data_IF_670261603066
#
_entry.id   IF_670261603066
#
_cell.length_a   1.000
_cell.length_b   1.000
_cell.length_c   1.000
_cell.angle_alpha   90.00
_cell.angle_beta   90.00
_cell.angle_gamma   90.00
#
_symmetry.space_group_name_H-M   'P 1'
#
loop_
_entity.id
_entity.type
_entity.pdbx_description
1 polymer ?
#
# COMPACT_ATOMS: atom_id res chain seq x y z
N UNK A 1 -0.08 5.70 0.65
CA UNK A 1 -0.58 4.24 0.90
C UNK A 1 -1.94 4.52 1.57
N UNK A 2 -3.43 3.28 1.39
CA UNK A 2 -4.41 3.37 1.85
C UNK A 2 -4.43 3.13 3.37
N UNK A 3 -4.02 3.81 4.14
CA UNK A 3 -3.97 4.18 5.46
C UNK A 3 -5.62 4.60 6.30
N UNK A 4 -6.56 5.56 5.82
CA UNK A 4 -7.44 5.84 6.09
C UNK A 4 -8.05 5.10 6.91
N UNK A 5 -8.59 3.28 6.95
CA UNK A 5 -9.17 2.54 7.69
C UNK A 5 -8.54 2.20 8.98
N UNK A 6 -6.94 2.34 8.94
CA UNK A 6 -5.91 2.39 10.48
C UNK A 6 -6.75 3.38 11.19
N UNK A 7 -6.13 4.81 10.48
CA UNK A 7 -6.32 5.64 10.80
C UNK A 7 -7.68 6.62 11.89
N UNK A 8 -8.89 5.85 11.00
CA UNK A 8 -9.93 5.81 11.45
C UNK A 8 -10.63 4.47 12.69
N UNK A 9 -9.12 3.56 12.67
CA UNK A 9 -9.45 2.51 13.91
C UNK A 9 -10.24 1.26 13.39
N UNK A 10 -10.67 1.24 12.26
CA UNK A 10 -11.47 0.53 11.46
C UNK A 10 -10.63 -1.13 11.20
N UNK A 11 -9.41 -1.00 11.36
CA UNK A 11 -8.54 -2.46 10.84
C UNK A 11 -7.17 -2.13 11.47
N UNK A 12 -6.63 -2.84 12.16
CA UNK A 12 -5.59 -2.88 12.30
C UNK A 12 -4.53 -2.94 11.38
N UNK A 13 -4.78 -3.05 10.31
CA UNK A 13 -3.54 -2.77 8.70
C UNK A 13 -4.72 -2.54 7.44
N UNK A 14 -3.54 -1.98 7.03
CA UNK A 14 -4.38 -1.24 5.08
C UNK A 14 -4.72 -2.58 4.50
N UNK A 15 -4.08 -3.81 4.84
CA UNK A 15 -4.28 -4.94 3.68
C UNK A 15 -5.20 -5.57 3.95
N UNK A 16 -6.05 -5.43 5.79
CA UNK A 16 -7.26 -6.00 6.24
C UNK A 16 -8.43 -5.47 5.96
N UNK A 17 -8.40 -3.98 5.00
CA UNK A 17 -9.83 -3.78 5.10
C UNK A 17 -10.38 -3.78 3.51
N UNK A 18 -11.62 -4.67 3.91
CA UNK A 18 -12.29 -5.52 2.83
C UNK A 18 -12.57 -4.69 1.61
N UNK A 19 -12.64 -2.80 1.75
CA UNK A 19 -12.93 -2.25 0.73
C UNK A 19 -12.02 -1.31 0.35
N UNK A 20 -10.78 -1.77 0.48
CA UNK A 20 -9.25 -1.43 0.07
C UNK A 20 -8.95 -1.76 -1.24
N UNK A 21 -8.93 -0.96 -2.40
CA UNK A 21 -8.15 -1.08 -3.23
C UNK A 21 -6.75 -1.45 -3.14
N UNK A 22 -6.25 -1.74 -1.85
CA UNK A 22 -4.18 -1.42 -1.79
C UNK A 22 -4.24 -3.25 -2.23
N UNK A 23 -4.96 -4.74 -2.36
CA UNK A 23 -4.49 -5.23 -2.51
C UNK A 23 -3.98 -5.35 -3.73
N UNK A 24 -5.17 -5.01 -4.77
CA UNK A 24 -4.32 -4.74 -6.26
C UNK A 24 -3.39 -4.15 -6.63
N UNK A 25 -2.25 -3.67 -5.65
CA UNK A 25 -0.90 -2.83 -5.68
C UNK A 25 -0.11 -4.13 -4.75
N UNK A 26 -0.50 -4.86 -4.56
CA UNK A 26 0.31 -5.80 -3.57
C UNK A 26 0.36 -7.35 -3.99
N UNK A 27 -1.21 -7.64 -4.62
CA UNK A 27 -1.01 -9.36 -4.49
C UNK A 27 -1.50 -9.42 -6.59
N UNK A 28 -0.33 -9.63 -7.52
CA UNK A 28 -0.73 -9.92 -9.00
C UNK A 28 -2.43 -10.32 -9.34
N UNK A 29 -3.17 -10.80 -8.99
CA UNK A 29 -4.25 -11.33 -9.03
C UNK A 29 -5.17 -11.26 -8.10
N UNK A 30 -5.43 -9.90 -7.32
CA UNK A 30 -6.20 -9.81 -6.54
C UNK A 30 -7.51 -9.52 -6.70
N UNK A 31 -8.75 -10.19 -6.42
CA UNK A 31 -9.98 -10.26 -6.51
C UNK A 31 -10.55 -8.85 -5.54
N UNK A 32 -10.65 -7.70 -6.20
CA UNK A 32 -11.06 -6.48 -5.51
C UNK A 32 -12.56 -6.22 -5.69
N UNK A 33 -13.69 -6.86 -6.62
CA UNK A 33 -14.88 -6.99 -6.98
C UNK A 33 -14.38 -5.88 -7.99
N UNK A 34 -13.52 -5.02 -8.68
CA UNK A 34 -13.48 -4.19 -9.51
C UNK A 34 -12.73 -4.65 -10.53
N UNK A 35 -12.42 -3.97 -11.79
CA UNK A 35 -11.56 -3.85 -12.76
C UNK A 35 -10.35 -2.68 -12.24
N UNK A 36 -9.17 -2.47 -11.99
CA UNK A 36 -8.06 -1.79 -11.37
C UNK A 36 -6.98 -1.26 -12.46
N UNK A 37 -6.95 -0.39 -12.67
CA UNK A 37 -5.87 -0.13 -13.95
C UNK A 37 -4.72 0.58 -13.21
N UNK A 38 -3.70 -0.37 -13.31
CA UNK A 38 -2.72 0.15 -12.22
C UNK A 38 -1.95 2.10 -12.79
N UNK A 39 -1.77 2.68 -12.08
CA UNK A 39 -1.39 4.28 -12.60
C UNK A 39 0.32 3.78 -12.60
N UNK A 40 0.61 5.09 -13.80
CA UNK A 40 1.54 4.97 -14.32
C UNK A 40 2.63 4.93 -13.52
N UNK A 41 3.06 5.71 -12.69
CA UNK A 41 4.11 5.58 -11.75
C UNK A 41 4.55 4.32 -10.78
N UNK A 42 3.53 3.26 -10.77
CA UNK A 42 3.44 1.70 -10.19
C UNK A 42 4.12 1.29 -11.65
N UNK A 43 4.08 1.39 -12.53
CA UNK A 43 4.44 0.86 -14.01
C UNK A 43 5.67 0.68 -13.99
N UNK A 44 6.24 2.45 -13.93
CA UNK A 44 7.50 2.53 -14.35
C UNK A 44 8.48 1.86 -13.05
N UNK A 45 7.90 1.91 -11.39
CA UNK A 45 8.62 0.63 -10.22
C UNK A 45 9.01 -0.29 -10.55
N UNK A 46 9.01 -0.94 -11.75
CA UNK A 46 9.64 -2.42 -12.35
C UNK A 46 9.51 -3.13 -13.47
N UNK A 47 10.24 -3.74 -14.46
CA UNK A 47 9.49 -4.61 -15.34
C UNK A 47 8.47 -5.72 -14.76
N UNK A 48 8.20 -6.34 -13.48
CA UNK A 48 7.83 -7.28 -13.03
C UNK A 48 6.59 -6.50 -12.06
N UNK A 49 5.69 -7.62 -11.68
CA UNK A 49 4.94 -6.79 -10.83
C UNK A 49 5.16 -7.14 -9.49
N UNK A 50 6.28 -8.16 -9.06
CA UNK A 50 7.16 -8.94 -8.25
C UNK A 50 7.93 -7.65 -7.70
N UNK A 51 8.58 -6.99 -9.00
CA UNK A 51 9.59 -5.67 -8.77
C UNK A 51 9.18 -4.36 -8.21
N UNK A 52 7.52 -4.41 -8.87
CA UNK A 52 7.21 -3.09 -8.63
C UNK A 52 6.65 -2.74 -7.16
N UNK A 53 6.17 -4.55 -6.91
CA UNK A 53 5.85 -4.53 -5.59
C UNK A 53 7.04 -4.22 -4.46
N UNK A 54 7.92 -4.94 -4.54
CA UNK A 54 9.29 -4.67 -3.98
C UNK A 54 9.47 -3.36 -3.48
N UNK A 55 9.76 -2.48 -4.67
CA UNK A 55 10.02 -0.81 -4.84
C UNK A 55 9.27 -0.46 -4.20
N UNK A 56 7.62 -0.64 -4.47
CA UNK A 56 6.33 0.37 -3.79
C UNK A 56 6.60 0.02 -2.31
N UNK A 57 6.73 -1.11 -1.64
CA UNK A 57 7.33 -1.21 -0.17
C UNK A 57 8.01 -0.10 0.50
N UNK A 58 9.42 -0.32 -0.60
CA UNK A 58 10.19 0.59 -0.31
C UNK A 58 9.80 2.17 0.49
N UNK A 59 8.63 2.76 -0.47
CA UNK A 59 8.30 4.00 -0.24
C UNK A 59 7.51 3.98 1.48
N UNK A 60 6.91 2.65 1.52
CA UNK A 60 6.04 2.10 2.72
C UNK A 60 7.36 2.72 3.91
N UNK A 61 8.16 1.55 3.59
CA UNK A 61 9.15 1.96 4.84
C UNK A 61 9.66 2.99 4.74
N UNK A 62 10.23 3.82 4.09
CA UNK A 62 10.94 5.23 3.96
C UNK A 62 10.10 6.34 4.99
N UNK A 63 8.61 5.79 4.63
CA UNK A 63 7.22 6.42 5.01
C UNK A 63 7.70 6.30 6.40
N UNK A 64 7.57 4.85 6.37
CA UNK A 64 7.09 4.42 8.13
C UNK A 64 8.34 5.18 9.13
N UNK A 65 9.43 5.04 8.36
CA UNK A 65 11.09 5.58 9.23
C UNK A 65 10.69 7.17 9.49
N UNK A 66 10.15 7.98 8.39
CA UNK A 66 10.37 9.65 8.45
C UNK A 66 9.22 9.78 9.67
N UNK A 67 7.99 9.19 9.98
CA UNK A 67 6.76 9.62 10.47
C UNK A 67 6.94 8.56 12.09
N UNK A 68 7.99 7.46 12.08
CA UNK A 68 8.20 7.03 13.47
C UNK A 68 9.14 7.57 14.50
N UNK A 69 9.69 8.25 13.88
CA UNK A 69 10.29 9.57 14.58
C UNK A 69 9.40 10.65 15.09
N UNK A 70 8.36 10.80 14.45
CA UNK A 70 6.80 11.92 14.78
C UNK A 70 6.64 11.14 15.89
N UNK A 71 6.66 9.43 16.22
CA UNK A 71 5.77 8.81 17.11
C UNK A 71 6.29 8.94 18.79
N UNK A 72 7.52 8.99 18.44
CA UNK A 72 8.36 8.79 19.91
C UNK A 72 8.48 10.22 20.36
N UNK A 73 7.45 11.33 20.58
CA UNK A 73 6.88 12.18 21.05
C UNK A 73 6.05 12.37 21.31
N UNK A 74 5.05 11.48 21.67
CA UNK A 74 3.66 11.29 22.22
C UNK A 74 3.51 10.48 23.59
#
# INVERSE_FOLDING_TARGET
MAYNPVRKRMCDSTVKHKYSSILAYLEENADVGVPIDHHEYFLQLGKTFAERVARFMQYEEAYRKRYSLVVEWV
#
